data_IF_274324567990
#
_entry.id   IF_274324567990
#
_cell.length_a   1.000
_cell.length_b   1.000
_cell.length_c   1.000
_cell.angle_alpha   90.00
_cell.angle_beta   90.00
_cell.angle_gamma   90.00
#
_symmetry.space_group_name_H-M   'P 1'
#
loop_
_entity.id
_entity.type
_entity.pdbx_description
1 polymer ?
#
# COMPACT_ATOMS: atom_id res chain seq x y z
N UNK A 1 40.01 15.14 8.69
CA UNK A 1 38.61 14.12 9.39
C UNK A 1 37.91 13.98 8.94
N UNK A 2 37.95 13.07 8.15
CA UNK A 2 36.19 12.70 7.83
C UNK A 2 35.05 12.64 8.13
N UNK A 3 34.28 13.40 8.57
CA UNK A 3 32.95 13.12 9.45
C UNK A 3 32.32 11.87 9.10
N UNK A 4 31.83 11.08 10.30
CA UNK A 4 31.25 9.64 10.13
C UNK A 4 29.73 9.41 9.80
N UNK A 5 29.80 10.34 8.86
CA UNK A 5 28.52 10.41 8.24
C UNK A 5 28.86 10.03 6.28
N UNK A 6 30.03 10.86 6.08
CA UNK A 6 30.75 10.39 4.67
C UNK A 6 30.19 8.31 4.49
N UNK A 7 30.65 7.42 5.40
CA UNK A 7 30.42 6.18 4.95
C UNK A 7 29.10 5.82 4.72
N UNK A 8 28.04 6.59 4.69
CA UNK A 8 27.23 6.01 4.55
C UNK A 8 26.36 6.36 3.48
N UNK A 9 26.36 7.39 2.86
CA UNK A 9 26.08 7.89 1.87
C UNK A 9 26.19 7.93 0.06
N UNK A 10 24.89 7.59 -0.73
CA UNK A 10 25.71 6.95 -1.82
C UNK A 10 25.69 8.48 -2.61
N UNK A 11 26.66 8.69 -3.43
CA UNK A 11 27.01 10.12 -3.71
C UNK A 11 28.35 9.74 -5.04
N UNK A 12 28.32 10.69 -6.22
CA UNK A 12 29.36 10.89 -6.86
C UNK A 12 29.47 11.77 -7.70
N UNK A 13 30.47 12.42 -8.07
CA UNK A 13 30.82 13.93 -8.90
C UNK A 13 29.60 14.17 -9.87
N UNK A 14 29.23 15.07 -10.13
CA UNK A 14 27.99 15.77 -11.33
C UNK A 14 28.73 16.31 -12.38
N UNK A 15 28.18 17.36 -12.98
CA UNK A 15 28.75 18.35 -14.17
C UNK A 15 30.39 18.84 -13.93
N UNK A 16 30.56 18.74 -12.57
CA UNK A 16 31.96 19.27 -12.30
C UNK A 16 32.39 18.74 -10.58
N UNK A 17 33.53 18.78 -9.93
CA UNK A 17 34.24 17.85 -9.29
C UNK A 17 33.32 19.20 -8.19
N UNK A 18 32.53 20.22 -8.04
CA UNK A 18 32.01 21.35 -7.09
C UNK A 18 30.55 20.77 -6.92
N UNK A 19 30.02 19.95 -7.86
CA UNK A 19 28.58 19.25 -7.53
C UNK A 19 28.51 18.24 -7.80
N UNK A 20 27.69 17.53 -6.63
CA UNK A 20 27.50 16.32 -5.93
C UNK A 20 26.07 15.77 -6.98
N UNK A 21 26.33 14.37 -7.27
CA UNK A 21 25.30 13.69 -7.70
C UNK A 21 24.88 12.56 -6.57
N UNK A 22 23.97 12.96 -5.47
CA UNK A 22 23.86 11.98 -4.07
C UNK A 22 22.12 11.68 -4.65
N UNK A 23 22.40 9.71 -4.09
CA UNK A 23 21.60 9.11 -4.96
C UNK A 23 20.61 8.59 -3.46
N UNK A 24 19.34 8.24 -2.87
CA UNK A 24 18.41 7.65 -1.94
C UNK A 24 19.30 5.82 -2.12
N UNK A 25 19.19 5.72 -0.92
CA UNK A 25 19.60 4.41 -0.51
C UNK A 25 17.54 3.72 -0.88
N UNK A 26 17.16 4.25 -0.36
CA UNK A 26 15.69 4.12 -0.48
C UNK A 26 15.14 4.02 -1.89
N UNK A 27 14.54 2.63 -2.63
CA UNK A 27 13.80 2.76 -3.73
C UNK A 27 12.20 3.02 -3.77
N UNK A 28 11.75 2.85 -4.41
CA UNK A 28 9.98 3.34 -4.87
C UNK A 28 9.66 2.18 -4.25
N UNK A 29 10.04 1.06 -4.63
CA UNK A 29 9.02 -0.02 -3.62
C UNK A 29 9.60 -0.51 -2.23
N UNK A 30 10.32 0.28 -1.29
CA UNK A 30 10.64 0.56 0.04
C UNK A 30 9.35 1.47 0.60
N UNK A 31 8.93 2.41 -0.26
CA UNK A 31 7.73 3.35 -0.33
C UNK A 31 6.55 2.52 0.04
N UNK A 32 6.53 1.37 -0.91
CA UNK A 32 5.20 0.95 -1.21
C UNK A 32 5.01 -0.40 0.09
N UNK A 33 6.46 -0.60 -0.04
CA UNK A 33 6.07 -1.35 0.96
C UNK A 33 5.91 -0.90 2.06
N UNK A 34 6.56 0.16 2.64
CA UNK A 34 6.63 0.90 3.90
C UNK A 34 4.72 1.24 4.14
N UNK A 35 4.12 2.02 3.57
CA UNK A 35 3.08 2.43 3.25
C UNK A 35 1.51 0.88 3.22
N UNK A 36 2.19 0.35 2.92
CA UNK A 36 1.65 -1.57 2.75
C UNK A 36 1.51 -1.98 4.20
N UNK A 37 3.04 -1.99 4.73
CA UNK A 37 3.50 -2.66 6.49
C UNK A 37 2.16 -1.88 7.26
N UNK A 38 2.08 -0.45 7.25
CA UNK A 38 1.53 0.54 8.16
C UNK A 38 -0.19 0.35 8.07
N UNK A 39 -0.70 -0.42 7.07
CA UNK A 39 -2.26 -0.65 7.04
C UNK A 39 -2.41 -2.14 7.46
N UNK A 40 -0.96 -3.02 6.77
CA UNK A 40 -1.49 -4.61 7.16
C UNK A 40 -1.54 -4.70 8.66
N UNK A 41 -0.70 -3.84 9.15
CA UNK A 41 -0.18 -4.09 10.80
C UNK A 41 -1.06 -3.61 11.94
N UNK A 42 -2.08 -2.80 11.43
CA UNK A 42 -3.66 -2.59 12.26
C UNK A 42 -4.55 -3.96 11.83
N UNK A 43 -4.75 -4.25 10.62
CA UNK A 43 -5.56 -5.61 9.97
C UNK A 43 -4.83 -6.65 11.00
N UNK A 44 -3.88 -6.70 10.86
CA UNK A 44 -3.24 -8.34 11.76
C UNK A 44 -3.55 -8.17 13.05
N UNK A 45 -3.57 -6.60 14.05
CA UNK A 45 -3.22 -6.42 15.59
C UNK A 45 -5.71 -6.65 15.28
N UNK A 46 -6.38 -6.42 14.59
CA UNK A 46 -7.71 -6.65 14.59
C UNK A 46 -8.21 -7.86 14.50
N UNK A 47 -7.48 -8.97 13.36
CA UNK A 47 -7.62 -10.21 13.16
C UNK A 47 -6.98 -10.70 14.59
N UNK A 48 -6.16 -10.26 15.29
CA UNK A 48 -5.68 -11.13 16.19
C UNK A 48 -6.34 -10.75 17.27
N UNK A 49 -7.30 -9.67 17.85
CA UNK A 49 -8.46 -9.06 18.61
C UNK A 49 -9.50 -9.99 18.57
N UNK A 50 -9.74 -10.16 17.29
CA UNK A 50 -11.36 -11.13 16.99
C UNK A 50 -10.80 -12.22 17.43
N UNK A 51 -9.75 -13.07 17.10
CA UNK A 51 -9.25 -14.84 17.85
C UNK A 51 -9.22 -14.68 19.03
N UNK A 52 -8.74 -13.56 19.77
CA UNK A 52 -8.79 -13.65 20.88
C UNK A 52 -9.94 -13.54 21.84
N UNK A 53 -10.82 -12.95 21.38
CA UNK A 53 -12.45 -12.84 21.52
C UNK A 53 -13.78 -14.37 21.02
N UNK A 54 -12.80 -15.36 20.39
CA UNK A 54 -13.35 -16.01 19.78
C UNK A 54 -14.03 -16.02 19.30
N UNK A 55 -14.13 -15.09 18.12
CA UNK A 55 -15.45 -14.41 17.12
C UNK A 55 -14.95 -14.76 16.16
N UNK A 56 -13.38 -15.37 15.39
CA UNK A 56 -13.06 -16.32 14.38
C UNK A 56 -11.65 -17.12 14.61
N UNK A 57 -11.44 -17.94 14.03
CA UNK A 57 -10.62 -18.95 14.25
C UNK A 57 -9.58 -19.63 12.84
N UNK A 58 -8.08 -20.18 13.17
CA UNK A 58 -7.53 -20.52 12.40
C UNK A 58 -8.09 -21.33 10.84
N UNK A 59 -9.32 -22.04 11.19
CA UNK A 59 -9.81 -22.97 10.18
C UNK A 59 -10.87 -22.17 9.08
N UNK A 60 -11.56 -20.89 10.03
CA UNK A 60 -11.99 -19.32 8.79
C UNK A 60 -11.72 -19.51 7.53
N UNK A 61 -12.06 -19.62 6.64
CA UNK A 61 -11.76 -19.07 5.34
C UNK A 61 -11.99 -17.59 5.11
N UNK A 62 -10.84 -17.03 5.37
CA UNK A 62 -10.46 -15.40 4.90
C UNK A 62 -10.35 -15.21 3.40
N UNK A 63 -11.30 -14.43 2.46
CA UNK A 63 -11.00 -14.07 1.02
C UNK A 63 -10.82 -12.78 1.51
N UNK A 64 -10.36 -12.00 0.36
CA UNK A 64 -9.51 -10.51 0.60
C UNK A 64 -9.65 -10.58 -1.19
N UNK A 65 -10.34 -9.42 -1.36
CA UNK A 65 -11.05 -8.61 -2.37
C UNK A 65 -9.96 -7.91 -2.73
N UNK A 66 -9.22 -7.40 -4.17
CA UNK A 66 -8.72 -6.55 -4.81
C UNK A 66 -7.40 -7.00 -4.27
N UNK A 67 -6.51 -6.77 -5.58
CA UNK A 67 -4.67 -7.16 -5.19
C UNK A 67 -4.13 -6.28 -4.66
N UNK A 68 -4.22 -4.99 -5.38
CA UNK A 68 -3.67 -3.73 -5.84
C UNK A 68 -4.08 -2.69 -4.75
N UNK A 69 -2.95 -2.69 -3.85
CA UNK A 69 -1.53 -2.89 -3.32
C UNK A 69 -1.87 -3.37 -1.43
N UNK A 70 -2.65 -2.67 -1.15
CA UNK A 70 -2.99 -3.43 0.18
C UNK A 70 -3.72 -4.60 0.59
N UNK A 71 -4.24 -5.40 -0.41
CA UNK A 71 -5.00 -6.28 -1.04
C UNK A 71 -3.98 -7.86 -0.30
N UNK A 72 -2.79 -7.27 -1.51
CA UNK A 72 -1.63 -8.16 -1.36
C UNK A 72 -0.31 -8.20 -0.03
N UNK A 73 -0.63 -6.96 0.50
CA UNK A 73 0.36 -6.87 1.82
C UNK A 73 -0.77 -7.82 2.78
N UNK A 74 -2.15 -7.77 2.97
CA UNK A 74 -2.78 -8.34 3.78
C UNK A 74 -2.46 -9.52 3.67
N UNK A 75 -3.06 -10.22 2.30
CA UNK A 75 -2.37 -11.75 2.23
C UNK A 75 -0.90 -12.20 2.79
N UNK A 76 -0.31 -11.37 1.95
CA UNK A 76 1.23 -11.55 2.63
C UNK A 76 1.30 -11.53 4.32
N UNK A 77 0.71 -10.48 4.91
CA UNK A 77 1.13 -10.37 6.80
C UNK A 77 0.18 -11.67 6.98
N UNK A 78 -1.12 -11.85 6.52
CA UNK A 78 -2.02 -12.86 7.33
C UNK A 78 -1.58 -14.61 6.86
N UNK A 79 -0.90 -14.62 5.90
CA UNK A 79 -0.52 -16.17 5.63
C UNK A 79 -0.33 -16.72 6.31
N UNK A 80 0.12 -16.73 7.75
CA UNK A 80 0.35 -17.98 8.70
C UNK A 80 -0.85 -17.89 10.01
N UNK A 81 -1.95 -16.81 9.32
CA UNK A 81 -2.92 -16.56 10.90
C UNK A 81 -3.80 -17.81 10.47
N UNK A 82 -4.49 -18.13 8.96
CA UNK A 82 -5.32 -18.48 8.77
C UNK A 82 -4.99 -19.68 7.41
N UNK A 83 -5.17 -21.09 7.66
CA UNK A 83 -5.04 -22.27 6.61
C UNK A 83 -5.35 -21.99 5.20
N UNK A 84 -6.77 -21.26 5.49
CA UNK A 84 -7.54 -20.99 3.45
C UNK A 84 -7.34 -19.71 3.40
N UNK A 85 -6.72 -19.32 2.75
CA UNK A 85 -7.05 -18.03 2.06
C UNK A 85 -6.83 -18.09 0.71
N UNK A 86 -8.32 -16.76 0.04
CA UNK A 86 -8.85 -16.62 -1.20
C UNK A 86 -8.40 -15.24 -1.72
N UNK A 87 -7.30 -14.98 -2.32
CA UNK A 87 -7.37 -13.76 -2.99
C UNK A 87 -8.20 -13.80 -4.38
N UNK A 88 -9.02 -12.55 -4.77
CA UNK A 88 -9.78 -12.66 -5.27
C UNK A 88 -9.48 -11.21 -6.20
N UNK A 89 -9.21 -11.29 -7.39
CA UNK A 89 -9.15 -9.85 -8.24
C UNK A 89 -10.10 -10.13 -9.81
N UNK A 90 -10.06 -9.40 -10.10
CA UNK A 90 -10.92 -9.82 -11.74
C UNK A 90 -9.49 -9.92 -13.02
N UNK A 91 -8.36 -9.33 -12.48
CA UNK A 91 -7.45 -9.32 -13.19
C UNK A 91 -6.35 -10.28 -12.68
N UNK A 92 -6.51 -11.82 -13.35
CA UNK A 92 -5.71 -12.93 -13.20
C UNK A 92 -4.27 -12.37 -12.97
N UNK A 93 -3.78 -11.23 -14.12
CA UNK A 93 -2.45 -11.17 -14.01
C UNK A 93 -1.59 -10.52 -12.52
N UNK A 94 -2.78 -9.99 -11.80
CA UNK A 94 -1.99 -9.46 -10.88
C UNK A 94 -1.59 -10.93 -9.54
N UNK A 95 -2.12 -12.16 -10.42
CA UNK A 95 -1.51 -13.12 -9.42
C UNK A 95 0.16 -13.06 -8.95
N UNK A 96 0.46 -12.79 -10.26
CA UNK A 96 2.15 -12.48 -10.47
C UNK A 96 3.12 -11.75 -9.49
N UNK A 97 2.28 -10.76 -8.94
CA UNK A 97 2.55 -9.72 -7.75
C UNK A 97 2.87 -10.52 -6.42
N UNK A 98 2.17 -11.77 -5.72
CA UNK A 98 2.48 -12.41 -4.72
C UNK A 98 3.42 -13.37 -4.73
N UNK A 99 4.14 -13.08 -6.08
CA UNK A 99 5.82 -13.63 -6.15
C UNK A 99 6.68 -12.66 -6.52
N UNK A 100 6.39 -11.43 -5.85
CA UNK A 100 7.24 -9.92 -6.12
C UNK A 100 7.55 -9.86 -4.56
N UNK A 101 8.68 -9.17 -4.25
CA UNK A 101 8.64 -8.27 -2.89
C UNK A 101 7.99 -7.31 -2.47
N UNK A 102 6.75 -7.14 -3.59
CA UNK A 102 5.66 -6.24 -3.32
C UNK A 102 4.88 -6.01 -2.34
N UNK A 103 4.68 -5.20 -1.51
CA UNK A 103 3.81 -5.31 0.17
C UNK A 103 4.24 -6.54 0.65
N UNK A 104 6.00 -6.72 0.90
CA UNK A 104 6.02 -7.62 1.66
C UNK A 104 6.34 -9.12 1.33
N UNK A 105 7.37 -10.15 2.04
CA UNK A 105 7.69 -11.30 1.30
C UNK A 105 6.94 -11.87 0.67
N UNK A 106 8.44 -12.47 -0.57
CA UNK A 106 7.32 -13.96 -1.49
C UNK A 106 6.84 -14.36 -0.80
N UNK A 107 5.64 -14.65 -1.56
CA UNK A 107 4.68 -16.38 -1.22
C UNK A 107 5.17 -17.42 -2.40
N UNK A 108 5.50 -18.49 -1.69
CA UNK A 108 5.38 -19.45 -2.28
C UNK A 108 4.23 -20.27 -3.05
N UNK A 109 4.81 -20.42 -4.65
CA UNK A 109 3.76 -21.11 -5.04
C UNK A 109 2.84 -21.93 -4.80
N UNK A 110 1.43 -21.69 -4.86
CA UNK A 110 0.13 -22.58 -4.25
C UNK A 110 0.21 -22.73 -2.40
N UNK A 111 0.54 -21.44 -2.23
CA UNK A 111 0.69 -21.20 -0.80
C UNK A 111 -0.81 -20.71 -0.34
N UNK A 112 -1.22 -19.66 -1.86
CA UNK A 112 -3.06 -19.08 -1.63
C UNK A 112 -3.14 -19.05 -2.95
N UNK A 113 -4.62 -19.56 -2.15
CA UNK A 113 -5.87 -19.27 -3.74
C UNK A 113 -5.96 -18.39 -4.26
N UNK A 114 -5.37 -17.84 -5.84
CA UNK A 114 -6.22 -16.66 -6.24
C UNK A 114 -7.15 -17.05 -7.09
N UNK A 115 -8.15 -15.97 -7.33
CA UNK A 115 -9.32 -16.37 -8.28
C UNK A 115 -9.91 -14.76 -9.01
N UNK A 116 -9.82 -15.35 -10.34
CA UNK A 116 -10.83 -14.27 -10.78
C UNK A 116 -12.37 -14.12 -10.77
N UNK A 117 -12.91 -15.27 -10.16
CA UNK A 117 -14.55 -14.74 -9.96
C UNK A 117 -14.68 -14.49 -8.56
N UNK A 118 -15.18 -13.23 -8.84
CA UNK A 118 -16.12 -12.57 -7.87
C UNK A 118 -17.11 -13.21 -7.08
N UNK A 119 -17.94 -14.16 -7.63
CA UNK A 119 -18.94 -14.76 -6.78
C UNK A 119 -17.86 -15.95 -5.40
N UNK A 120 -16.68 -15.89 -5.86
CA UNK A 120 -16.24 -17.07 -4.76
C UNK A 120 -16.32 -15.90 -3.37
N UNK A 121 -16.17 -14.72 -3.55
CA UNK A 121 -16.58 -13.62 -2.34
C UNK A 121 -17.83 -14.69 -1.29
N UNK A 122 -18.80 -14.91 -1.84
CA UNK A 122 -19.70 -16.35 -0.64
C UNK A 122 -19.02 -17.11 0.09
N UNK A 123 -17.85 -17.89 -0.25
CA UNK A 123 -16.88 -18.72 0.34
C UNK A 123 -16.14 -18.65 1.72
N UNK A 124 -16.52 -17.12 2.05
CA UNK A 124 -15.63 -16.16 2.87
C UNK A 124 -15.98 -16.59 4.48
N UNK A 125 -15.85 -16.88 5.47
CA UNK A 125 -16.25 -16.46 6.79
C UNK A 125 -15.57 -15.15 7.24
N UNK A 126 -14.65 -14.45 6.93
CA UNK A 126 -14.08 -13.41 6.74
C UNK A 126 -13.79 -13.03 5.37
N UNK A 127 -13.93 -11.71 5.70
CA UNK A 127 -13.61 -11.27 3.90
C UNK A 127 -13.52 -9.40 4.41
N UNK A 128 -12.50 -9.56 3.22
CA UNK A 128 -11.44 -7.91 3.71
C UNK A 128 -11.53 -7.41 2.33
N UNK A 129 -12.05 -5.96 2.18
CA UNK A 129 -12.39 -5.91 0.52
C UNK A 129 -11.43 -4.42 0.64
N UNK A 130 -10.55 -4.68 -0.15
CA UNK A 130 -9.63 -3.22 -0.43
C UNK A 130 -9.62 -2.63 -1.84
N UNK A 131 -10.76 -2.69 -2.17
CA UNK A 131 -11.11 -2.73 -3.78
C UNK A 131 -11.56 -1.00 -4.17
N UNK A 132 -11.81 -0.67 -3.09
CA UNK A 132 -12.06 1.09 -3.05
C UNK A 132 -13.09 1.53 -4.15
N UNK A 133 -12.49 2.57 -4.54
CA UNK A 133 -13.96 3.32 -5.71
C UNK A 133 -14.40 2.66 -7.21
N UNK A 134 -14.98 2.10 -7.07
CA UNK A 134 -15.67 1.42 -8.38
C UNK A 134 -15.20 0.26 -8.45
N UNK A 135 -15.23 -0.83 -6.65
CA UNK A 135 -14.49 -2.02 -6.43
C UNK A 135 -15.98 -2.47 -6.12
N UNK A 136 -16.28 -3.48 -5.28
CA UNK A 136 -17.43 -4.07 -4.38
C UNK A 136 -19.08 -3.24 -4.96
N UNK A 137 -19.73 -3.61 -5.79
CA UNK A 137 -21.25 -3.01 -5.48
C UNK A 137 -22.47 -3.03 -4.37
N UNK A 138 -23.21 -2.24 -4.14
CA UNK A 138 -24.27 -2.59 -3.68
C UNK A 138 -25.17 -3.87 -3.01
N UNK A 139 -25.63 -4.45 -4.52
CA UNK A 139 -25.82 -5.86 -4.74
C UNK A 139 -24.86 -6.85 -4.38
N UNK A 140 -23.73 -6.63 -5.30
CA UNK A 140 -22.42 -7.76 -4.16
C UNK A 140 -22.39 -7.41 -2.95
N UNK A 141 -22.14 -6.76 -1.78
CA UNK A 141 -22.45 -6.56 -0.72
C UNK A 141 -23.56 -6.72 0.20
N UNK A 142 -24.63 -6.78 -0.49
CA UNK A 142 -25.71 -7.33 0.44
C UNK A 142 -25.75 -8.80 0.46
N UNK A 143 -24.87 -9.64 -0.80
CA UNK A 143 -25.07 -10.95 -0.90
C UNK A 143 -24.18 -11.46 0.35
N UNK A 144 -23.02 -10.79 0.79
CA UNK A 144 -22.55 -11.14 1.81
C UNK A 144 -22.71 -11.45 3.22
N UNK A 145 -22.29 -12.83 3.66
CA UNK A 145 -22.83 -13.10 4.39
C UNK A 145 -21.74 -14.30 5.92
N UNK A 146 -21.10 -12.93 6.31
CA UNK A 146 -19.92 -13.63 7.16
C UNK A 146 -20.01 -13.41 8.72
N UNK A 147 -18.91 -13.75 9.31
CA UNK A 147 -18.61 -13.81 10.92
C UNK A 147 -17.67 -12.38 10.87
N UNK A 148 -16.52 -11.70 9.98
CA UNK A 148 -16.38 -10.83 10.21
C UNK A 148 -15.98 -10.13 8.70
N UNK A 149 -16.29 -8.59 8.68
CA UNK A 149 -15.89 -7.92 7.45
C UNK A 149 -15.27 -6.75 7.14
N UNK A 150 -14.46 -6.51 6.92
CA UNK A 150 -13.28 -4.98 6.89
C UNK A 150 -13.34 -4.77 5.47
N UNK A 151 -12.88 -2.83 5.33
CA UNK A 151 -12.79 -2.60 4.02
C UNK A 151 -12.09 -1.40 3.89
N UNK A 152 -11.32 -1.47 3.15
CA UNK A 152 -10.50 -0.26 2.74
C UNK A 152 -11.32 0.91 2.57
N UNK A 153 -11.01 2.07 2.99
CA UNK A 153 -11.92 3.43 3.14
C UNK A 153 -10.84 3.97 1.94
N UNK A 154 -11.28 4.51 0.78
CA UNK A 154 -10.77 5.05 -0.58
C UNK A 154 -10.38 6.70 -0.38
N UNK A 155 -10.68 7.27 1.01
CA UNK A 155 -10.38 8.40 1.34
C UNK A 155 -9.63 8.89 2.01
N UNK A 156 -8.11 9.40 1.70
CA UNK A 156 -7.72 10.02 2.89
C UNK A 156 -8.33 10.77 3.63
N UNK A 157 -7.85 11.83 3.42
CA UNK A 157 -8.63 12.88 4.06
C UNK A 157 -9.77 13.92 3.25
N UNK A 158 -10.69 14.53 4.65
CA UNK A 158 -11.89 15.14 4.53
C UNK A 158 -11.37 16.18 3.26
N UNK A 159 -10.84 16.48 2.26
CA UNK A 159 -10.17 17.72 1.50
C UNK A 159 -10.73 17.41 -0.35
N UNK A 160 -11.97 16.71 -0.59
CA UNK A 160 -12.61 16.43 -1.60
C UNK A 160 -13.65 16.23 -1.36
N UNK A 161 -14.63 17.13 -2.11
CA UNK A 161 -16.06 16.59 -1.68
C UNK A 161 -16.91 15.82 -3.30
N UNK A 162 -16.16 15.62 -3.97
CA UNK A 162 -16.23 15.12 -5.41
C UNK A 162 -15.73 13.31 -4.56
N UNK A 163 -14.78 13.57 -4.12
CA UNK A 163 -14.42 11.96 -3.66
C UNK A 163 -15.22 11.90 -2.94
N UNK A 164 -15.58 12.50 -1.32
CA UNK A 164 -16.05 12.28 -0.73
C UNK A 164 -17.74 11.72 -0.77
N UNK A 165 -18.13 12.16 -2.27
CA UNK A 165 -19.76 11.99 -2.30
C UNK A 165 -19.87 10.42 -3.35
N UNK A 166 -18.71 10.34 -4.09
CA UNK A 166 -18.34 9.25 -4.60
C UNK A 166 -17.88 7.73 -4.10
N UNK A 167 -17.39 7.91 -2.54
CA UNK A 167 -17.17 6.95 -1.39
C UNK A 167 -18.67 6.56 -0.84
N UNK A 168 -18.42 5.12 -0.87
CA UNK A 168 -19.64 4.09 -0.70
C UNK A 168 -19.31 3.19 0.10
N UNK A 169 -18.60 3.18 0.76
CA UNK A 169 -18.04 2.55 1.79
C UNK A 169 -19.40 1.83 2.80
N UNK A 170 -20.08 2.90 3.40
CA UNK A 170 -20.38 3.09 4.38
C UNK A 170 -21.85 2.51 3.84
N UNK A 171 -22.30 2.60 3.51
CA UNK A 171 -23.71 1.58 2.11
C UNK A 171 -23.05 0.47 2.15
N UNK A 172 -22.01 -0.26 1.51
CA UNK A 172 -21.22 -1.52 1.57
C UNK A 172 -21.54 -2.09 2.98
N UNK A 173 -20.77 -1.48 3.78
CA UNK A 173 -20.71 -1.91 5.29
C UNK A 173 -21.99 -2.00 5.73
N UNK A 174 -23.01 -1.10 5.74
CA UNK A 174 -24.47 -1.32 6.22
C UNK A 174 -25.14 -2.30 5.18
N UNK A 175 -24.88 -2.80 4.10
CA UNK A 175 -25.34 -4.07 3.49
C UNK A 175 -24.94 -5.53 3.69
N UNK A 176 -23.49 -5.15 4.20
CA UNK A 176 -22.91 -6.33 4.61
C UNK A 176 -23.81 -7.20 6.34
N UNK A 177 -24.22 -8.52 5.90
CA UNK A 177 -24.39 -9.30 6.78
C UNK A 177 -23.32 -9.83 7.76
N UNK A 178 -22.84 -9.09 8.76
CA UNK A 178 -21.40 -9.75 9.19
C UNK A 178 -21.23 -9.36 10.78
N UNK A 179 -21.23 -9.99 11.64
CA UNK A 179 -21.27 -9.76 13.31
C UNK A 179 -20.19 -8.59 13.79
N UNK A 180 -19.55 -8.31 12.59
CA UNK A 180 -18.08 -7.80 13.04
C UNK A 180 -17.81 -6.82 11.86
N UNK A 181 -17.62 -5.24 11.77
CA UNK A 181 -17.71 -4.38 10.81
C UNK A 181 -16.34 -3.77 11.13
N UNK A 182 -15.58 -3.21 10.15
CA UNK A 182 -14.77 -2.23 10.45
C UNK A 182 -14.32 -1.69 9.41
N UNK A 183 -13.37 -0.31 9.06
CA UNK A 183 -12.65 -0.22 7.94
C UNK A 183 -11.60 0.20 8.48
N UNK A 184 -10.37 0.08 7.16
CA UNK A 184 -9.36 0.87 7.37
C UNK A 184 -9.56 2.27 6.91
N UNK A 185 -9.01 3.16 7.90
CA UNK A 185 -8.69 4.69 7.57
C UNK A 185 -7.22 5.09 7.40
N UNK A 186 -6.43 5.55 6.52
CA UNK A 186 -5.27 5.75 5.93
C UNK A 186 -5.20 7.48 5.77
N UNK A 187 -4.24 8.25 6.67
CA UNK A 187 -4.27 9.97 6.27
C UNK A 187 -2.52 10.15 6.45
N UNK A 188 -2.50 11.44 6.58
CA UNK A 188 -1.42 12.40 7.17
C UNK A 188 -0.35 12.88 6.29
N UNK A 189 -0.90 12.83 5.23
CA UNK A 189 -0.27 13.63 3.74
C UNK A 189 -1.01 14.57 3.28
N UNK A 190 -1.92 15.45 3.65
CA UNK A 190 -2.84 15.72 2.82
C UNK A 190 -3.15 15.56 1.49
N UNK A 191 -3.68 14.46 1.35
CA UNK A 191 -3.75 13.55 -0.11
C UNK A 191 -4.97 13.62 -0.34
N UNK A 192 -5.31 13.21 -1.29
CA UNK A 192 -6.77 12.73 -2.09
C UNK A 192 -7.50 11.49 -1.59
N UNK A 193 -6.84 10.64 -1.61
CA UNK A 193 -6.94 9.21 -1.74
C UNK A 193 -5.76 8.47 -0.83
N UNK A 194 -6.68 7.43 0.11
CA UNK A 194 -5.74 6.68 0.84
C UNK A 194 -5.02 5.56 -0.09
N UNK A 195 -5.42 5.16 -1.00
CA UNK A 195 -4.73 4.72 -2.28
C UNK A 195 -3.38 4.53 -2.24
N UNK A 196 -2.66 3.37 -1.76
CA UNK A 196 -1.11 2.86 -2.06
C UNK A 196 -0.10 3.26 -2.86
N UNK A 197 -0.57 3.51 -3.97
CA UNK A 197 0.48 4.76 -5.14
C UNK A 197 -0.04 5.85 -4.94
N UNK A 198 -1.10 6.42 -4.74
CA UNK A 198 -1.20 8.28 -4.37
C UNK A 198 -0.38 8.64 -3.10
N UNK A 199 -0.23 7.66 -1.75
CA UNK A 199 0.89 7.87 -1.00
C UNK A 199 2.34 8.18 -1.43
N UNK A 200 2.36 7.13 -2.41
CA UNK A 200 3.77 6.63 -3.07
C UNK A 200 4.44 8.18 -3.88
N UNK A 201 2.97 8.43 -4.44
CA UNK A 201 3.69 9.78 -5.82
C UNK A 201 3.64 10.60 -4.56
N UNK A 202 2.71 10.76 -3.58
CA UNK A 202 2.84 12.30 -2.76
C UNK A 202 4.29 12.61 -2.00
N UNK A 203 4.58 11.24 -1.30
CA UNK A 203 5.92 11.15 -0.36
C UNK A 203 7.06 11.29 -1.39
N UNK A 204 7.53 10.89 -2.79
CA UNK A 204 7.80 11.35 -3.88
C UNK A 204 8.29 12.45 -4.24
N UNK A 205 6.67 13.11 -4.37
CA UNK A 205 7.23 15.19 -5.04
C UNK A 205 7.42 15.19 -3.11
N UNK A 206 6.43 15.37 -2.23
CA UNK A 206 7.00 15.80 -1.22
C UNK A 206 8.57 16.09 -0.81
N UNK A 207 9.42 14.80 -0.54
CA UNK A 207 10.65 14.57 -1.07
C UNK A 207 11.31 15.58 -1.54
N UNK A 208 11.04 15.19 -2.83
CA UNK A 208 11.62 16.19 -3.88
C UNK A 208 11.51 17.81 -3.69
N UNK A 209 10.49 18.92 -3.21
CA UNK A 209 10.27 19.80 -2.30
C UNK A 209 10.86 20.04 -1.43
N UNK A 210 10.98 19.32 -0.61
CA UNK A 210 12.04 19.05 1.32
C UNK A 210 13.27 19.70 0.28
N UNK A 211 13.51 18.43 -0.28
CA UNK A 211 15.16 18.26 -0.74
C UNK A 211 15.52 19.64 -1.40
N UNK A 212 14.67 20.18 -1.99
CA UNK A 212 14.75 21.48 -2.95
C UNK A 212 15.43 22.60 -2.17
N UNK A 213 14.89 22.57 -0.84
CA UNK A 213 14.55 23.69 0.06
C UNK A 213 16.00 23.57 1.11
N UNK A 214 16.74 22.77 0.58
CA UNK A 214 18.03 22.71 1.29
C UNK A 214 19.19 24.12 0.88
N UNK A 215 19.50 24.38 1.78
CA UNK A 215 20.63 24.83 1.10
C UNK A 215 21.96 24.06 -0.04
N UNK A 216 22.14 24.98 -0.93
CA UNK A 216 23.35 24.38 -1.95
C UNK A 216 22.88 23.41 -2.51
N UNK A 217 21.60 22.79 -2.53
CA UNK A 217 20.99 22.07 -3.62
C UNK A 217 20.42 22.60 -4.73
N UNK A 218 20.82 22.08 -6.31
CA UNK A 218 20.18 22.77 -6.95
C UNK A 218 19.20 22.72 -7.87
N UNK A 219 19.13 21.22 -7.71
CA UNK A 219 17.72 20.18 -8.15
C UNK A 219 17.45 19.19 -7.61
N UNK A 220 16.46 18.75 -7.58
CA UNK A 220 15.82 17.31 -7.18
C UNK A 220 15.39 16.68 -7.98
N UNK A 221 15.06 15.43 -8.34
CA UNK A 221 14.50 14.35 -9.54
C UNK A 221 14.16 13.11 -8.81
N UNK A 222 12.68 12.86 -8.94
CA UNK A 222 12.30 11.27 -7.98
C UNK A 222 12.06 10.56 -9.35
N UNK A 223 11.91 9.08 -9.73
CA UNK A 223 11.94 7.86 -10.68
C UNK A 223 10.31 7.95 -10.20
N UNK A 224 9.49 8.63 -10.78
CA UNK A 224 7.94 8.65 -10.62
C UNK A 224 7.99 8.03 -12.50
N UNK A 225 6.70 7.52 -12.55
CA UNK A 225 5.89 7.11 -13.75
C UNK A 225 4.56 6.59 -13.14
N UNK A 226 3.68 6.50 -14.45
CA UNK A 226 2.05 5.95 -14.42
C UNK A 226 2.35 4.47 -14.23
N UNK A 227 3.00 3.58 -12.91
CA UNK A 227 2.16 2.51 -12.81
C UNK A 227 1.29 1.53 -13.02
N UNK A 228 -0.03 2.50 -12.96
CA UNK A 228 -1.14 1.81 -13.11
C UNK A 228 -1.07 1.69 -14.49
N UNK A 229 -0.76 2.51 -15.56
CA UNK A 229 -0.92 2.21 -16.98
C UNK A 229 -0.14 0.56 -16.93
N UNK A 230 1.19 0.34 -16.62
CA UNK A 230 2.33 -0.64 -16.68
C UNK A 230 1.53 -1.94 -16.12
N UNK A 231 0.61 -1.73 -15.27
CA UNK A 231 0.27 -2.84 -14.54
C UNK A 231 -1.34 -3.07 -14.96
N UNK A 232 -2.29 -2.20 -15.26
CA UNK A 232 -3.32 -2.85 -15.31
C UNK A 232 -3.83 -2.85 -16.95
N UNK A 233 -3.03 -1.68 -18.10
CA UNK A 233 -2.86 -1.56 -19.44
C UNK A 233 -1.81 -2.30 -19.68
N UNK A 234 -0.92 -2.35 -19.83
CA UNK A 234 0.33 -3.43 -20.34
C UNK A 234 0.56 -4.96 -19.72
N UNK A 235 0.06 -5.02 -18.52
CA UNK A 235 -0.25 -6.23 -17.91
C UNK A 235 1.69 -6.66 -17.31
N UNK A 236 2.03 -5.80 -17.66
CA UNK A 236 4.09 -6.08 -17.40
C UNK A 236 4.08 -5.95 -15.76
N UNK A 237 3.92 -7.17 -14.60
CA UNK A 237 4.46 -6.99 -13.79
C UNK A 237 6.23 -6.92 -13.36
N UNK A 238 7.00 -7.54 -14.65
CA UNK A 238 8.29 -7.76 -14.50
C UNK A 238 8.83 -6.07 -14.23
N UNK A 239 8.04 -5.17 -15.55
CA UNK A 239 8.44 -4.28 -16.19
C UNK A 239 7.97 -3.13 -14.47
N UNK A 240 7.13 -3.58 -14.12
CA UNK A 240 6.90 -2.98 -12.93
C UNK A 240 7.92 -2.89 -11.72
N UNK A 241 7.81 -4.32 -11.68
CA UNK A 241 8.71 -4.80 -10.71
C UNK A 241 10.56 -4.35 -10.76
N UNK A 242 11.16 -4.15 -12.22
CA UNK A 242 12.19 -3.59 -12.68
C UNK A 242 12.02 -1.84 -12.33
N UNK A 243 11.16 -1.01 -12.60
CA UNK A 243 11.14 0.42 -12.15
C UNK A 243 11.07 0.72 -10.83
N UNK A 244 9.68 0.33 -9.80
CA UNK A 244 9.70 0.36 -8.65
C UNK A 244 11.31 -0.14 -8.25
N UNK A 245 12.10 -0.67 -8.31
CA UNK A 245 13.38 -1.45 -7.80
C UNK A 245 14.56 -0.05 -7.80
N UNK A 246 14.14 0.83 -8.30
CA UNK A 246 14.68 1.91 -8.24
C UNK A 246 14.88 2.65 -7.41
N UNK A 247 16.02 3.36 -7.45
CA UNK A 247 16.45 4.31 -6.24
C UNK A 247 15.58 5.46 -5.78
N UNK A 248 15.04 6.07 -5.13
CA UNK A 248 13.48 6.81 -5.09
C UNK A 248 13.75 8.26 -5.38
N UNK A 249 14.94 8.96 -5.26
CA UNK A 249 15.22 10.37 -5.31
C UNK A 249 16.78 10.25 -5.74
N UNK A 250 17.21 11.17 -6.63
CA UNK A 250 18.41 11.91 -6.53
C UNK A 250 18.50 13.43 -6.81
N UNK A 251 19.27 14.10 -5.61
CA UNK A 251 19.65 15.15 -5.33
C UNK A 251 20.95 15.96 -6.44
N UNK A 252 20.85 16.88 -7.12
CA UNK A 252 22.06 17.50 -7.26
C UNK A 252 22.30 18.50 -6.20
N UNK A 253 23.52 18.51 -5.67
CA UNK A 253 24.14 19.52 -4.42
C UNK A 253 25.12 19.32 -4.71
N UNK A 254 26.03 20.91 -4.29
CA UNK A 254 27.19 21.19 -3.89
C UNK A 254 28.10 21.24 -2.36
N UNK A 255 26.60 20.83 -1.51
CA UNK A 255 27.14 19.80 -0.48
C UNK A 255 26.81 18.00 -0.28
N UNK A 256 27.08 17.71 1.05
CA UNK A 256 26.56 16.43 1.50
C UNK A 256 25.14 16.73 1.86
N UNK A 257 24.05 15.81 1.42
CA UNK A 257 22.46 15.49 2.22
C UNK A 257 22.07 14.01 2.49
N UNK A 258 21.51 14.38 3.30
CA UNK A 258 20.62 12.90 3.53
C UNK A 258 19.40 13.29 3.19
N UNK A 259 19.55 12.34 1.92
CA UNK A 259 18.28 12.09 0.97
C UNK A 259 17.20 10.83 1.65
N UNK A 260 18.01 10.02 1.99
CA UNK A 260 16.72 9.23 3.04
C UNK A 260 16.06 9.49 4.11
N UNK A 261 16.68 10.06 4.90
CA UNK A 261 16.15 11.43 5.92
C UNK A 261 15.20 11.74 6.06
N UNK A 262 15.32 12.82 4.69
CA UNK A 262 14.29 13.27 3.99
C UNK A 262 13.06 12.44 3.77
N UNK A 263 12.73 11.35 3.03
CA UNK A 263 11.64 10.15 2.35
C UNK A 263 11.29 9.62 3.93
N UNK A 264 12.34 9.06 4.52
CA UNK A 264 11.76 9.03 6.07
C UNK A 264 10.81 10.21 6.84
N UNK A 265 11.13 10.87 6.74
CA UNK A 265 10.53 12.31 7.49
C UNK A 265 9.18 12.10 7.08
N UNK A 266 9.16 12.35 5.34
CA UNK A 266 7.33 11.60 4.77
C UNK A 266 6.96 10.77 5.24
N UNK A 267 7.70 9.99 5.37
CA UNK A 267 7.09 8.63 5.69
C UNK A 267 6.38 8.16 7.06
N UNK A 268 7.05 8.97 8.03
CA UNK A 268 6.58 8.99 9.53
C UNK A 268 5.32 9.69 9.18
N UNK A 269 4.82 10.77 8.55
CA UNK A 269 3.46 11.74 9.00
C UNK A 269 2.59 10.57 8.74
N UNK A 270 2.65 9.06 8.26
CA UNK A 270 1.74 8.63 7.92
C UNK A 270 0.91 7.48 9.12
N UNK A 271 -0.76 8.00 8.88
CA UNK A 271 -1.10 6.70 10.18
C UNK A 271 -2.09 6.17 9.38
N UNK A 272 -2.44 5.01 10.07
CA UNK A 272 -3.63 4.01 9.55
C UNK A 272 -4.08 3.30 10.85
N UNK A 273 -4.92 3.32 11.02
CA UNK A 273 -6.11 2.55 12.20
C UNK A 273 -7.70 2.07 11.49
N UNK A 274 -7.67 0.87 11.83
CA UNK A 274 -8.51 0.59 11.81
C UNK A 274 -10.14 0.80 12.76
N UNK A 275 -11.13 1.14 12.34
CA UNK A 275 -12.16 2.11 13.02
C UNK A 275 -13.77 1.00 13.11
N UNK A 276 -13.53 0.07 14.21
CA UNK A 276 -14.91 -0.66 14.48
C UNK A 276 -16.11 -0.10 14.32
N UNK A 277 -16.91 -0.16 13.38
CA UNK A 277 -18.55 -0.08 13.81
C UNK A 277 -19.08 -1.02 14.69
N UNK A 278 -20.28 -0.43 15.86
CA UNK A 278 -20.80 -1.06 16.82
C UNK A 278 -22.05 -1.32 16.47
#
# INVERSE_FOLDING_TARGET
>A
MTNPIENKLDYHTGISNEVLTIVSKTKVIDIINYITKIKTENVLKWIKSLKENNEINSDDTLIIVGTYFTGLGIVKTLKKEFKKIILIDIYPHLEELLYTPVGGDKIEKDTIEFSSNLSDINKGDIIIDTTGFGGLNKEQSSKINCKAFLIEDPTAEDNDILLKNKNNIHERLDLVNANKKAYIKTKGLDTKTSGTMTFTIKILNKSIDDALNEDGVLYSAAEMTFYEDIIFKEKDINKFIKLSTRNAIKVSSIKLLNVDKIIENNLDKLESAIISIN
#
